data_IF_770137237527
#
_entry.id   IF_770137237527
#
_cell.length_a   1.000
_cell.length_b   1.000
_cell.length_c   1.000
_cell.angle_alpha   90.00
_cell.angle_beta   90.00
_cell.angle_gamma   90.00
#
_symmetry.space_group_name_H-M   'P 1'
#
loop_
_entity.id
_entity.type
_entity.pdbx_description
1 polymer ?
#
# COMPACT_ATOMS: atom_id res chain seq x y z
N UNK A 1 18.04 -2.42 -31.29
CA UNK A 1 17.92 -3.27 -29.75
C UNK A 1 17.14 -1.95 -28.54
N UNK A 2 17.96 -1.09 -28.54
CA UNK A 2 17.73 -0.36 -27.25
C UNK A 2 16.43 0.15 -26.97
N UNK A 3 15.47 0.88 -28.02
CA UNK A 3 14.64 1.35 -28.16
C UNK A 3 13.06 0.80 -27.29
N UNK A 4 13.30 -0.76 -27.90
CA UNK A 4 11.93 -1.54 -27.31
C UNK A 4 12.37 -2.03 -26.00
N UNK A 5 13.61 -1.58 -25.06
CA UNK A 5 13.86 -1.84 -23.80
C UNK A 5 13.93 -1.00 -23.07
N UNK A 6 14.28 0.20 -23.64
CA UNK A 6 13.64 1.77 -22.60
C UNK A 6 12.01 1.71 -22.34
N UNK A 7 10.91 1.21 -23.60
CA UNK A 7 9.67 0.80 -23.05
C UNK A 7 9.69 0.79 -22.15
N UNK A 8 10.18 -0.78 -21.94
CA UNK A 8 9.56 -2.37 -20.72
C UNK A 8 10.17 -1.19 -19.17
N UNK A 9 11.38 -0.83 -19.28
CA UNK A 9 11.38 -0.23 -18.46
C UNK A 9 10.48 1.08 -17.79
N UNK A 10 10.04 1.73 -18.73
CA UNK A 10 8.94 2.82 -18.22
C UNK A 10 7.70 2.14 -18.16
N UNK A 11 7.48 1.21 -18.71
CA UNK A 11 6.47 0.20 -18.53
C UNK A 11 6.06 -0.36 -17.02
N UNK A 12 7.49 -0.76 -16.78
CA UNK A 12 7.16 -1.18 -14.70
C UNK A 12 7.19 0.07 -14.07
N UNK A 13 7.86 1.14 -14.33
CA UNK A 13 7.49 2.16 -13.51
C UNK A 13 6.34 3.05 -13.38
N UNK A 14 5.60 3.07 -14.75
CA UNK A 14 4.14 3.72 -14.98
C UNK A 14 3.42 2.39 -14.55
N UNK A 15 3.36 0.95 -14.14
CA UNK A 15 2.80 0.61 -13.66
C UNK A 15 2.48 0.20 -11.88
N UNK A 16 3.78 0.02 -11.57
CA UNK A 16 3.85 0.78 -10.11
C UNK A 16 3.49 1.67 -9.50
N UNK A 17 3.37 2.49 -10.51
CA UNK A 17 3.04 4.53 -9.53
C UNK A 17 1.50 3.83 -9.86
N UNK A 18 1.47 3.27 -11.27
CA UNK A 18 -0.73 2.95 -11.71
C UNK A 18 -1.40 1.61 -10.23
N UNK A 19 -0.31 1.31 -9.77
CA UNK A 19 -0.78 -0.15 -8.45
C UNK A 19 -1.24 0.26 -7.39
N UNK A 20 0.08 1.17 -7.27
CA UNK A 20 0.04 2.00 -5.79
C UNK A 20 -1.01 2.75 -5.61
N UNK A 21 -1.29 3.85 -6.78
CA UNK A 21 -2.33 5.21 -7.01
C UNK A 21 -3.59 3.85 -6.49
N UNK A 22 -4.02 2.90 -7.29
CA UNK A 22 -5.34 2.14 -7.17
C UNK A 22 -5.25 2.13 -6.07
N UNK A 23 -4.63 1.04 -5.74
CA UNK A 23 -4.41 0.36 -4.22
C UNK A 23 -4.38 1.15 -2.84
N UNK A 24 -3.91 2.42 -3.28
CA UNK A 24 -3.57 3.07 -1.94
C UNK A 24 -5.14 4.30 -2.09
N UNK A 25 -5.46 4.37 -2.60
CA UNK A 25 -7.01 4.62 -2.61
C UNK A 25 -8.11 4.00 -2.32
N UNK A 26 -7.84 2.85 -2.49
CA UNK A 26 -8.70 1.56 -2.24
C UNK A 26 -8.37 1.33 -0.47
N UNK A 27 -7.41 1.41 0.13
CA UNK A 27 -6.74 1.07 1.34
C UNK A 27 -7.25 2.63 2.16
N UNK A 28 -7.23 3.74 1.86
CA UNK A 28 -7.62 5.24 2.07
C UNK A 28 -9.02 5.22 2.09
N UNK A 29 -10.17 4.37 1.08
CA UNK A 29 -11.05 4.61 1.80
C UNK A 29 -11.62 3.76 2.81
N UNK A 30 -11.25 2.43 2.99
CA UNK A 30 -11.24 1.28 3.56
C UNK A 30 -10.56 2.20 5.14
N UNK A 31 -9.88 2.71 5.42
CA UNK A 31 -9.22 3.27 6.68
C UNK A 31 -10.38 4.29 7.20
N UNK A 32 -10.89 5.31 5.85
CA UNK A 32 -12.09 6.69 6.04
C UNK A 32 -13.17 5.86 6.35
N UNK A 33 -13.47 4.76 5.86
CA UNK A 33 -14.98 4.25 6.43
C UNK A 33 -14.44 3.35 7.79
N UNK A 34 -13.69 2.66 8.02
CA UNK A 34 -12.89 2.26 9.77
C UNK A 34 -12.74 3.28 10.45
N UNK A 35 -12.79 4.66 10.38
CA UNK A 35 -12.25 6.23 11.38
C UNK A 35 -13.76 6.54 11.46
N UNK A 36 -14.73 6.31 10.71
CA UNK A 36 -16.26 6.65 10.74
C UNK A 36 -16.94 6.15 11.72
N UNK A 37 -18.39 5.19 10.87
CA UNK A 37 -19.24 4.71 11.81
C UNK A 37 -18.42 3.55 13.24
N UNK A 38 -17.45 2.55 12.63
CA UNK A 38 -16.96 2.03 13.74
C UNK A 38 -16.37 2.70 14.93
N UNK A 39 -15.86 3.52 15.05
CA UNK A 39 -15.04 4.31 15.64
C UNK A 39 -16.15 5.22 16.52
N UNK A 40 -17.15 5.93 15.95
CA UNK A 40 -18.42 6.20 16.30
C UNK A 40 -19.41 5.46 17.44
N UNK A 41 -18.79 4.30 17.63
CA UNK A 41 -20.00 3.74 18.82
C UNK A 41 -19.02 3.99 20.01
N UNK A 42 -20.25 4.47 21.05
CA UNK A 42 -20.00 5.02 22.06
C UNK A 42 -19.12 4.28 22.88
N UNK A 43 -18.32 3.92 23.71
CA UNK A 43 -18.30 2.68 24.78
C UNK A 43 -19.32 2.91 25.65
N UNK A 44 -19.93 3.44 26.30
CA UNK A 44 -21.37 3.50 26.87
C UNK A 44 -22.21 3.28 26.09
N UNK A 45 -22.26 2.68 25.20
CA UNK A 45 -23.43 1.77 24.19
C UNK A 45 -23.32 0.59 24.74
N UNK A 46 -22.02 0.08 25.40
CA UNK A 46 -21.49 -1.42 25.70
C UNK A 46 -21.99 -1.00 27.59
N UNK A 47 -23.02 -1.49 28.09
CA UNK A 47 -23.71 -0.94 29.50
C UNK A 47 -22.82 -2.24 30.59
N UNK A 48 -22.81 -2.36 31.54
CA UNK A 48 -22.25 -3.25 32.55
C UNK A 48 -21.85 -4.65 32.07
N UNK A 49 -22.68 -5.17 31.47
CA UNK A 49 -22.53 -6.41 30.87
C UNK A 49 -21.62 -6.38 29.48
N UNK A 50 -21.51 -5.36 28.39
CA UNK A 50 -21.00 -5.13 27.55
C UNK A 50 -19.83 -4.69 27.46
N UNK A 51 -18.74 -4.53 28.64
CA UNK A 51 -17.37 -4.17 28.67
C UNK A 51 -16.65 -5.06 27.50
N UNK A 52 -16.48 -6.25 28.21
CA UNK A 52 -15.87 -7.41 27.22
C UNK A 52 -15.85 -7.35 25.75
N UNK A 53 -17.13 -7.02 25.17
CA UNK A 53 -17.37 -6.91 23.86
C UNK A 53 -17.20 -5.40 23.39
N UNK A 54 -17.23 -4.14 24.46
CA UNK A 54 -16.88 -2.62 23.94
C UNK A 54 -15.02 -3.10 23.51
N UNK A 55 -14.39 -3.50 24.81
CA UNK A 55 -12.97 -4.28 24.50
C UNK A 55 -12.59 -5.12 23.15
N UNK A 56 -13.28 -6.06 23.07
CA UNK A 56 -13.50 -6.74 21.76
C UNK A 56 -13.31 -5.57 20.38
N UNK A 57 -14.42 -4.79 20.21
CA UNK A 57 -14.53 -3.34 19.52
C UNK A 57 -13.86 -2.83 19.46
N UNK A 58 -12.93 -2.17 20.19
CA UNK A 58 -12.31 -1.42 20.07
C UNK A 58 -10.70 -2.43 19.39
N UNK A 59 -10.57 -3.11 20.21
CA UNK A 59 -9.45 -3.86 19.54
C UNK A 59 -9.21 -4.26 18.40
N UNK A 60 -10.65 -4.88 17.69
CA UNK A 60 -11.11 -5.36 16.39
C UNK A 60 -10.60 -3.86 15.17
N UNK A 61 -10.91 -2.69 16.25
CA UNK A 61 -10.84 -1.31 15.11
C UNK A 61 -9.52 -1.03 15.14
N UNK A 62 -9.03 -1.04 16.07
CA UNK A 62 -7.15 -0.65 16.48
C UNK A 62 -6.57 -1.70 15.43
N UNK A 63 -6.78 -2.91 15.64
CA UNK A 63 -6.13 -4.11 14.64
C UNK A 63 -6.30 -3.62 13.22
N UNK A 64 -7.70 -3.83 12.89
CA UNK A 64 -8.00 -3.15 11.48
C UNK A 64 -8.00 -2.24 10.87
N UNK A 65 -7.32 -1.08 11.46
CA UNK A 65 -6.51 0.14 11.55
C UNK A 65 -5.11 0.01 11.15
N UNK A 66 -4.36 -0.77 12.04
CA UNK A 66 -3.16 -1.27 11.64
C UNK A 66 -2.46 -1.80 10.62
N UNK A 67 -3.37 -2.94 10.31
CA UNK A 67 -3.44 -3.70 9.03
C UNK A 67 -3.58 -3.18 7.84
N UNK A 68 -4.89 -1.77 7.68
CA UNK A 68 -4.22 -1.62 6.69
C UNK A 68 -3.15 -0.37 6.25
N UNK A 69 -2.74 0.41 7.84
CA UNK A 69 -1.10 0.68 7.36
C UNK A 69 -0.53 0.26 7.07
N UNK A 70 -0.04 -0.96 7.80
CA UNK A 70 0.91 -1.75 7.08
C UNK A 70 0.86 -1.81 5.87
N UNK A 71 -0.35 -2.37 4.87
CA UNK A 71 -0.64 -2.63 4.08
C UNK A 71 -0.19 -1.52 2.73
N UNK A 72 -0.82 -0.61 3.62
CA UNK A 72 -0.02 0.88 2.63
C UNK A 72 1.39 1.20 2.83
N UNK A 73 1.71 0.66 3.71
CA UNK A 73 3.68 0.98 4.05
C UNK A 73 4.29 -0.09 3.00
N UNK A 74 3.85 -1.03 3.27
CA UNK A 74 3.58 -2.22 2.31
C UNK A 74 4.00 -2.52 0.27
N UNK A 75 2.63 -1.35 -0.20
CA UNK A 75 2.80 -1.50 -1.00
C UNK A 75 3.17 -0.05 -1.44
N UNK A 76 4.01 0.60 -0.72
CA UNK A 76 4.97 1.77 -1.15
C UNK A 76 6.06 1.37 -1.25
N UNK A 77 6.39 0.42 -0.28
CA UNK A 77 7.83 -0.21 -0.58
C UNK A 77 7.74 -1.33 -2.02
N UNK A 78 6.62 -1.89 -2.16
CA UNK A 78 6.87 -2.32 -3.45
C UNK A 78 6.55 -1.86 -4.41
N UNK A 79 6.42 -0.52 -4.92
CA UNK A 79 6.55 0.39 -5.51
C UNK A 79 7.97 1.11 -5.93
N UNK A 80 8.38 1.25 -4.75
CA UNK A 80 10.06 1.25 -4.61
C UNK A 80 10.85 0.61 -5.07
N UNK A 81 10.80 -0.77 -4.60
CA UNK A 81 11.31 -1.87 -5.11
C UNK A 81 11.20 -2.11 -7.02
N UNK A 82 10.05 -1.88 -7.63
CA UNK A 82 10.12 -2.22 -8.56
C UNK A 82 10.99 -0.74 -9.68
N UNK A 83 10.69 0.10 -8.75
CA UNK A 83 11.42 1.47 -9.66
C UNK A 83 12.85 1.27 -9.21
N UNK A 84 14.08 0.64 -8.25
CA UNK A 84 14.91 0.20 -8.31
C UNK A 84 15.33 -1.05 -9.41
N UNK A 85 14.38 -1.70 -9.54
CA UNK A 85 14.43 -3.07 -10.48
C UNK A 85 14.98 -1.87 -11.66
N UNK A 86 14.12 -1.28 -11.81
CA UNK A 86 13.66 -0.68 -13.56
C UNK A 86 15.28 0.26 -13.46
N UNK A 87 15.58 1.06 -12.76
CA UNK A 87 17.24 1.78 -12.32
C UNK A 87 17.87 0.53 -12.72
N UNK A 88 18.50 -0.32 -11.66
CA UNK A 88 19.37 -1.66 -11.94
C UNK A 88 19.21 -2.11 -14.06
N UNK A 89 18.21 -2.37 -14.12
CA UNK A 89 17.82 -2.70 -15.75
C UNK A 89 18.49 -1.52 -16.62
N UNK A 90 18.09 -0.24 -16.57
CA UNK A 90 18.36 0.99 -17.86
C UNK A 90 19.94 0.93 -17.37
N UNK A 91 20.50 0.60 -16.04
CA UNK A 91 22.32 0.72 -15.57
C UNK A 91 23.06 -0.91 -16.23
N UNK A 92 22.38 -1.67 -15.86
CA UNK A 92 22.89 -2.79 -17.20
C UNK A 92 23.09 -2.70 -18.35
N UNK A 93 21.92 -2.07 -19.06
CA UNK A 93 22.20 -2.04 -20.73
C UNK A 93 22.94 -1.26 -20.91
N UNK A 94 23.17 0.46 -20.23
CA UNK A 94 24.62 0.94 -19.77
C UNK A 94 26.15 0.45 -20.38
N UNK A 95 25.94 -0.24 -19.09
CA UNK A 95 27.49 -1.30 -19.37
C UNK A 95 27.31 -1.89 -20.24
N UNK A 96 26.09 -2.75 -20.80
CA UNK A 96 26.34 -3.71 -22.05
C UNK A 96 26.66 -3.32 -23.28
N UNK A 97 26.10 -1.75 -23.25
CA UNK A 97 26.56 -0.77 -24.80
C UNK A 97 27.19 -0.15 -24.72
N UNK A 98 28.28 0.11 -23.56
CA UNK A 98 29.91 0.59 -23.51
C UNK A 98 30.87 -0.87 -23.74
N UNK A 99 30.69 -1.90 -24.31
CA UNK A 99 31.71 -2.98 -23.69
C UNK A 99 31.18 -3.60 -25.27
N UNK A 100 30.35 -3.03 -26.35
CA UNK A 100 30.09 -3.32 -28.04
C UNK A 100 31.02 -2.44 -28.60
#
# INVERSE_FOLDING_TARGET
MGHDFQHRTDTIRALADKHEAKCGDLLKDARYALNGAPRAVSTTAFTMYGFELATAHAVATEWADQDLKTKAEELSEFRQKLHVVAQCRDGAEAASTLKA
#
